data_IF_744025383936
#
_entry.id   IF_744025383936
#
_cell.length_a   1.000
_cell.length_b   1.000
_cell.length_c   1.000
_cell.angle_alpha   90.00
_cell.angle_beta   90.00
_cell.angle_gamma   90.00
#
_symmetry.space_group_name_H-M   'P 1'
#
loop_
_entity.id
_entity.type
_entity.pdbx_description
1 polymer ?
#
# COMPACT_ATOMS: atom_id res chain seq x y z
N UNK A 1 -22.64 -15.07 -0.10
CA UNK A 1 -21.39 -14.71 0.10
C UNK A 1 -21.67 -13.21 -0.06
N UNK A 2 -21.56 -12.53 1.63
CA UNK A 2 -21.38 -11.28 1.94
C UNK A 2 -19.94 -10.50 1.01
N UNK A 3 -20.34 -9.41 0.87
CA UNK A 3 -19.16 -8.32 0.16
C UNK A 3 -17.91 -8.52 0.96
N UNK A 4 -17.93 -8.47 2.73
CA UNK A 4 -17.00 -9.41 2.90
C UNK A 4 -15.61 -10.27 2.63
N UNK A 5 -16.36 -11.18 2.73
CA UNK A 5 -15.91 -12.64 1.72
C UNK A 5 -16.04 -13.10 0.64
N UNK A 6 -16.18 -11.97 -0.10
CA UNK A 6 -16.01 -11.99 -1.88
C UNK A 6 -14.63 -10.62 -2.14
N UNK A 7 -14.22 -10.16 -0.97
CA UNK A 7 -12.98 -9.18 -1.36
C UNK A 7 -12.52 -10.08 -0.84
N UNK A 8 -12.11 -10.97 0.54
CA UNK A 8 -11.05 -11.26 1.20
C UNK A 8 -10.58 -12.79 -0.18
N UNK A 9 -11.53 -13.43 -0.84
CA UNK A 9 -11.59 -14.55 -2.02
C UNK A 9 -10.76 -13.65 -3.08
N UNK A 10 -10.45 -12.43 -3.59
CA UNK A 10 -10.04 -11.62 -4.34
C UNK A 10 -8.45 -11.20 -4.29
N UNK A 11 -8.15 -11.50 -2.71
CA UNK A 11 -6.67 -10.91 -2.77
C UNK A 11 -5.40 -12.07 -3.25
N UNK A 12 -4.93 -11.79 -4.33
CA UNK A 12 -4.09 -13.09 -4.31
C UNK A 12 -2.39 -12.52 -3.82
N UNK A 13 -1.84 -13.24 -4.27
CA UNK A 13 -0.04 -13.60 -4.13
C UNK A 13 0.42 -12.38 -5.21
N UNK A 14 1.39 -11.50 -4.96
CA UNK A 14 2.17 -10.77 -5.71
C UNK A 14 2.52 -12.04 -6.89
N UNK A 15 2.83 -11.84 -7.84
CA UNK A 15 3.13 -11.99 -9.49
C UNK A 15 4.73 -12.56 -9.25
N UNK A 16 5.08 -13.86 -9.22
CA UNK A 16 6.79 -13.84 -9.34
C UNK A 16 7.55 -13.42 -10.66
N UNK A 17 6.33 -13.79 -11.82
CA UNK A 17 6.90 -13.73 -12.91
C UNK A 17 7.42 -12.23 -13.62
N UNK A 18 6.61 -11.33 -13.28
CA UNK A 18 6.40 -9.59 -12.96
C UNK A 18 7.79 -9.38 -11.85
N UNK A 19 7.69 -9.73 -10.51
CA UNK A 19 8.98 -9.86 -10.15
C UNK A 19 10.19 -10.38 -10.62
N UNK A 20 10.55 -10.93 -11.28
CA UNK A 20 11.23 -11.74 -11.72
C UNK A 20 12.08 -10.87 -12.72
N UNK A 21 11.15 -10.43 -13.63
CA UNK A 21 11.35 -9.68 -14.94
C UNK A 21 11.99 -8.21 -14.14
N UNK A 22 11.39 -7.63 -13.16
CA UNK A 22 11.68 -6.01 -12.83
C UNK A 22 13.01 -6.50 -12.27
N UNK A 23 13.34 -7.28 -11.29
CA UNK A 23 14.79 -7.74 -10.92
C UNK A 23 15.56 -8.08 -11.60
N UNK A 24 15.63 -8.74 -13.13
CA UNK A 24 16.44 -8.73 -13.96
C UNK A 24 16.76 -7.32 -14.57
N UNK A 25 15.76 -6.21 -15.28
CA UNK A 25 16.04 -5.14 -15.37
C UNK A 25 16.83 -4.66 -14.37
N UNK A 26 16.51 -4.33 -13.39
CA UNK A 26 17.22 -3.53 -11.97
C UNK A 26 18.87 -4.14 -12.21
N UNK A 27 18.84 -5.44 -12.48
CA UNK A 27 20.30 -6.05 -12.01
C UNK A 27 21.10 -5.56 -13.56
N UNK A 28 20.04 -5.34 -14.39
CA UNK A 28 21.03 -4.56 -15.77
C UNK A 28 21.34 -3.12 -15.85
N UNK A 29 21.02 -2.75 -14.85
CA UNK A 29 21.03 -1.07 -14.92
C UNK A 29 22.85 -0.80 -14.52
N UNK A 30 23.06 0.47 -15.45
CA UNK A 30 24.69 0.66 -15.40
C UNK A 30 25.06 1.42 -14.05
N UNK A 31 24.67 0.54 -12.59
CA UNK A 31 25.18 1.02 -11.76
C UNK A 31 25.75 -0.01 -10.82
N UNK A 32 25.98 0.38 -9.62
CA UNK A 32 26.75 -0.96 -8.51
C UNK A 32 25.33 -1.73 -8.13
N UNK A 33 25.59 -3.18 -8.43
CA UNK A 33 24.62 -3.72 -7.38
C UNK A 33 23.54 -3.16 -6.33
N UNK A 34 22.24 -3.34 -6.34
CA UNK A 34 21.18 -3.01 -6.13
C UNK A 34 21.56 -1.25 -5.12
N UNK A 35 22.55 -0.51 -6.03
CA UNK A 35 22.80 0.77 -5.19
C UNK A 35 21.87 1.72 -4.79
N UNK A 36 20.17 1.29 -5.31
CA UNK A 36 19.15 2.21 -4.50
C UNK A 36 18.15 1.71 -3.49
N UNK A 37 18.86 0.37 -2.81
CA UNK A 37 18.32 -0.42 -1.79
C UNK A 37 16.73 -0.30 -1.73
N UNK A 38 16.24 0.28 -1.22
CA UNK A 38 14.50 -0.16 -0.88
C UNK A 38 13.97 0.48 -2.03
N UNK A 39 14.26 1.24 -2.95
CA UNK A 39 13.75 1.65 -3.83
C UNK A 39 13.61 0.87 -4.71
N UNK A 40 14.73 -0.23 -5.22
CA UNK A 40 14.53 -1.31 -6.24
C UNK A 40 13.75 -2.19 -5.42
N UNK A 41 13.74 -2.41 -4.17
CA UNK A 41 12.65 -3.47 -3.86
C UNK A 41 11.08 -2.95 -4.04
N UNK A 42 11.15 -1.85 -3.82
CA UNK A 42 9.41 -1.20 -4.20
C UNK A 42 8.96 -1.63 -5.52
N UNK A 43 10.56 -0.99 -6.66
CA UNK A 43 9.88 -1.64 -7.54
C UNK A 43 9.97 -2.68 -8.04
N UNK A 44 10.45 -3.94 -7.64
CA UNK A 44 9.99 -4.89 -7.66
C UNK A 44 8.93 -5.35 -7.16
N UNK A 45 8.63 -4.80 -6.19
CA UNK A 45 7.18 -5.16 -5.16
C UNK A 45 6.05 -4.59 -5.85
N UNK A 46 5.70 -3.63 -6.48
CA UNK A 46 5.15 -2.94 -7.23
C UNK A 46 4.77 -3.37 -8.89
N UNK A 47 6.18 -4.05 -9.47
CA UNK A 47 6.05 -4.76 -10.79
C UNK A 47 4.98 -6.58 -10.64
N UNK A 48 5.14 -7.06 -9.10
CA UNK A 48 4.57 -7.88 -8.97
C UNK A 48 2.86 -7.51 -8.53
N UNK A 49 2.94 -6.37 -7.93
CA UNK A 49 1.26 -6.12 -7.52
C UNK A 49 0.51 -5.81 -8.59
N UNK A 50 0.95 -5.24 -9.71
CA UNK A 50 0.77 -4.50 -10.58
C UNK A 50 0.60 -5.48 -11.98
N UNK A 51 1.23 -6.39 -12.01
CA UNK A 51 1.36 -7.40 -13.28
C UNK A 51 2.29 -6.44 -14.64
N UNK A 52 2.92 -5.65 -14.33
CA UNK A 52 3.83 -4.23 -14.78
C UNK A 52 4.90 -3.82 -15.02
N UNK A 53 5.57 -3.85 -15.94
CA UNK A 53 7.08 -2.91 -15.84
C UNK A 53 7.08 -1.37 -15.71
N UNK A 54 5.65 -1.16 -15.57
CA UNK A 54 5.11 0.51 -15.85
C UNK A 54 3.83 0.46 -14.88
N UNK A 55 4.14 0.42 -13.77
CA UNK A 55 2.85 0.45 -12.56
C UNK A 55 1.92 1.66 -12.46
N UNK A 56 1.24 1.64 -12.83
CA UNK A 56 0.35 2.76 -12.90
C UNK A 56 -0.19 3.72 -11.70
N UNK A 57 1.40 4.55 -11.31
CA UNK A 57 1.46 5.32 -10.16
C UNK A 57 0.87 6.40 -9.92
N UNK A 58 0.07 7.20 -11.20
CA UNK A 58 -0.33 8.57 -11.35
C UNK A 58 -1.66 8.09 -11.12
N UNK A 59 -2.47 7.61 -10.73
CA UNK A 59 -3.67 8.24 -9.88
C UNK A 59 -3.84 7.30 -8.38
N UNK A 60 -3.78 8.24 -7.61
CA UNK A 60 -3.75 8.13 -6.29
C UNK A 60 -4.87 8.81 -5.38
N UNK A 61 -5.77 7.95 -4.34
CA UNK A 61 -6.64 8.38 -3.24
C UNK A 61 -5.74 8.14 -1.83
N UNK A 62 -6.39 9.29 -1.32
CA UNK A 62 -5.83 9.12 0.63
C UNK A 62 -6.85 8.68 0.87
N UNK A 63 -7.64 8.01 1.64
CA UNK A 63 -9.09 7.26 2.20
C UNK A 63 -8.86 7.70 3.78
N UNK A 64 -9.30 8.95 4.38
CA UNK A 64 -9.23 9.15 5.61
C UNK A 64 -10.77 9.00 6.32
N UNK A 65 -10.47 7.84 7.23
CA UNK A 65 -11.90 7.15 8.18
C UNK A 65 -11.66 7.70 9.72
N UNK A 66 -12.85 9.08 9.71
CA UNK A 66 -13.02 9.44 11.05
C UNK A 66 -13.94 8.83 11.34
N UNK A 67 -14.19 8.72 12.83
CA UNK A 67 -14.95 7.73 13.80
C UNK A 67 -15.13 8.72 15.09
N UNK A 68 -15.72 8.56 15.76
CA UNK A 68 -15.47 8.80 17.32
C UNK A 68 -15.70 7.29 18.27
N UNK A 69 -15.38 7.53 19.37
CA UNK A 69 -15.17 6.37 20.44
C UNK A 69 -15.69 6.73 22.05
N UNK A 70 -16.80 5.77 21.93
CA UNK A 70 -17.54 5.99 23.26
C UNK A 70 -16.51 6.30 24.64
N UNK A 71 -15.42 5.92 24.43
CA UNK A 71 -14.23 5.69 25.61
C UNK A 71 -13.63 7.27 26.07
N UNK A 72 -13.77 7.92 25.23
CA UNK A 72 -13.81 9.26 25.42
C UNK A 72 -14.03 9.82 26.91
N UNK A 73 -15.68 9.21 27.28
CA UNK A 73 -15.98 9.45 27.98
C UNK A 73 -15.09 9.26 29.59
N UNK A 74 -14.48 8.48 29.99
CA UNK A 74 -13.45 8.01 30.44
C UNK A 74 -12.68 8.92 30.68
N UNK A 75 -12.49 9.84 30.26
CA UNK A 75 -11.40 11.14 30.69
C UNK A 75 -9.76 10.68 29.44
N UNK A 76 -9.99 9.94 29.18
CA UNK A 76 -8.72 9.12 28.30
C UNK A 76 -7.74 9.92 26.96
N UNK A 77 -9.06 10.58 26.67
CA UNK A 77 -8.54 11.53 25.45
C UNK A 77 -7.90 13.00 25.97
N UNK A 78 -6.73 13.61 25.44
CA UNK A 78 -6.81 15.09 25.78
C UNK A 78 -7.37 16.31 24.72
N UNK A 79 -8.26 15.92 24.27
CA UNK A 79 -9.49 16.71 23.31
C UNK A 79 -11.11 16.32 23.33
N UNK A 80 -11.37 17.22 23.24
CA UNK A 80 -13.12 16.97 23.61
C UNK A 80 -13.64 16.47 22.02
N UNK A 81 -14.90 15.35 22.25
CA UNK A 81 -14.85 14.58 21.29
C UNK A 81 -15.78 15.77 19.61
N UNK A 82 -16.18 16.76 20.03
CA UNK A 82 -16.27 17.58 19.01
C UNK A 82 -15.14 17.69 18.17
N UNK A 83 -13.88 17.42 17.99
CA UNK A 83 -12.83 17.60 17.29
C UNK A 83 -13.05 16.97 16.23
N UNK A 84 -13.64 15.86 16.09
CA UNK A 84 -13.70 15.03 15.47
C UNK A 84 -14.27 15.47 14.11
N UNK A 85 -15.76 15.94 14.07
CA UNK A 85 -16.53 16.41 12.89
C UNK A 85 -15.58 17.67 12.78
N UNK A 86 -14.71 18.89 13.50
CA UNK A 86 -14.14 20.12 13.11
C UNK A 86 -13.09 19.73 11.93
N UNK A 87 -12.04 18.99 12.08
CA UNK A 87 -11.38 18.34 11.42
C UNK A 87 -11.29 17.91 10.05
#
# INVERSE_FOLDING_TARGET
MDLLDKTIAKIESQDKEWRGRAKERLDNLCMPHWALGRLMDLAVDLAGMTRSMKPPVQQKSIITMAGDHGVVEEGVSKFPQEVTPQM
#
